data_IF_559166769005
#
_entry.id   IF_559166769005
#
_cell.length_a   1.000
_cell.length_b   1.000
_cell.length_c   1.000
_cell.angle_alpha   90.00
_cell.angle_beta   90.00
_cell.angle_gamma   90.00
#
_symmetry.space_group_name_H-M   'P 1'
#
loop_
_entity.id
_entity.type
_entity.pdbx_description
1 polymer ?
#
# COMPACT_ATOMS: atom_id res chain seq x y z
N UNK A 1 22.90 36.01 31.65
CA UNK A 1 23.50 35.82 30.25
C UNK A 1 23.95 34.25 29.55
N UNK A 2 23.83 33.37 30.74
CA UNK A 2 24.66 31.81 29.87
C UNK A 2 23.48 31.59 29.24
N UNK A 3 22.08 31.42 30.03
CA UNK A 3 20.73 30.78 29.13
C UNK A 3 21.22 31.49 27.52
N UNK A 4 20.72 32.50 27.05
CA UNK A 4 20.90 33.15 25.79
C UNK A 4 22.24 32.65 24.99
N UNK A 5 23.39 32.31 25.70
CA UNK A 5 24.43 32.09 25.09
C UNK A 5 24.06 30.40 24.38
N UNK A 6 23.68 29.39 25.39
CA UNK A 6 22.72 28.16 25.16
C UNK A 6 21.66 28.08 23.50
N UNK A 7 21.27 29.08 23.99
CA UNK A 7 20.34 29.38 22.70
C UNK A 7 20.50 29.67 21.06
N UNK A 8 21.82 30.87 21.61
CA UNK A 8 22.49 31.22 20.01
C UNK A 8 23.40 30.19 19.74
N UNK A 9 24.23 29.16 20.78
CA UNK A 9 24.58 28.12 20.17
C UNK A 9 23.80 27.40 19.70
N UNK A 10 22.47 26.80 20.09
CA UNK A 10 21.53 26.48 19.67
C UNK A 10 21.13 26.29 18.02
N UNK A 11 20.80 27.53 17.67
CA UNK A 11 20.64 28.20 16.33
C UNK A 11 21.28 28.27 15.57
N UNK A 12 22.66 28.63 15.92
CA UNK A 12 24.14 28.29 14.94
C UNK A 12 24.42 26.88 14.68
N UNK A 13 24.12 25.92 15.63
CA UNK A 13 24.29 24.38 14.95
C UNK A 13 23.33 24.50 13.44
N UNK A 14 22.86 25.11 13.57
CA UNK A 14 21.53 25.02 12.22
C UNK A 14 22.77 25.21 11.06
N UNK A 15 23.45 25.87 11.17
CA UNK A 15 24.06 26.37 9.76
C UNK A 15 25.73 25.58 9.39
N UNK A 16 25.70 24.28 9.21
CA UNK A 16 26.14 23.59 8.77
C UNK A 16 25.48 22.78 7.56
N UNK A 17 25.43 23.15 6.56
CA UNK A 17 24.89 21.92 5.83
C UNK A 17 26.11 21.11 5.24
N UNK A 18 26.13 19.80 5.87
CA UNK A 18 27.03 18.73 5.73
C UNK A 18 26.13 18.02 4.35
N UNK A 19 26.71 18.32 3.23
CA UNK A 19 25.63 17.56 1.79
C UNK A 19 24.94 16.22 2.16
N UNK A 20 25.60 15.39 3.28
CA UNK A 20 25.28 13.97 3.69
C UNK A 20 23.56 13.81 4.51
N UNK A 21 23.36 14.71 4.79
CA UNK A 21 21.88 15.15 5.61
C UNK A 21 20.52 15.11 4.81
N UNK A 22 20.81 15.98 3.65
CA UNK A 22 19.60 15.67 2.33
C UNK A 22 19.01 14.34 1.99
N UNK A 23 20.38 13.71 2.02
CA UNK A 23 19.54 11.73 1.35
C UNK A 23 18.74 11.60 2.38
N UNK A 24 19.12 11.78 3.83
CA UNK A 24 18.59 10.68 4.69
C UNK A 24 17.09 11.29 4.90
N UNK A 25 16.78 12.84 5.39
CA UNK A 25 15.90 13.30 5.22
C UNK A 25 14.06 12.72 3.91
N UNK A 26 14.89 13.00 3.00
CA UNK A 26 14.41 12.19 1.33
C UNK A 26 13.39 10.75 1.55
N UNK A 27 14.81 10.19 2.52
CA UNK A 27 13.83 8.60 2.76
C UNK A 27 13.24 8.61 4.27
N UNK A 28 12.73 9.46 4.87
CA UNK A 28 11.84 9.68 6.04
C UNK A 28 10.65 9.06 6.04
N UNK A 29 9.94 11.07 4.90
CA UNK A 29 8.84 11.02 4.64
C UNK A 29 8.02 10.02 3.74
N UNK A 30 9.13 9.06 3.20
CA UNK A 30 8.62 7.78 2.18
C UNK A 30 7.91 6.66 3.48
N UNK A 31 9.04 6.69 4.06
CA UNK A 31 8.36 5.34 5.69
C UNK A 31 7.16 5.81 5.75
N UNK A 32 7.16 7.32 6.49
CA UNK A 32 5.50 7.76 6.90
C UNK A 32 4.28 7.72 5.97
N UNK A 33 4.46 8.23 4.90
CA UNK A 33 4.04 7.95 3.76
C UNK A 33 3.31 6.22 3.68
N UNK A 34 4.15 5.40 3.65
CA UNK A 34 3.82 3.75 3.58
C UNK A 34 2.85 3.86 5.16
N UNK A 35 2.81 4.59 6.02
CA UNK A 35 2.54 4.02 7.25
C UNK A 35 0.47 4.71 7.12
N UNK A 36 0.77 5.84 6.76
CA UNK A 36 -0.07 6.37 6.16
C UNK A 36 -1.30 5.48 5.11
N UNK A 37 -0.48 5.18 4.25
CA UNK A 37 -1.03 4.09 3.32
C UNK A 37 -1.61 2.76 3.94
N UNK A 38 -0.97 2.05 4.57
CA UNK A 38 -1.55 0.85 5.52
C UNK A 38 -2.18 1.19 6.52
N UNK A 39 -2.56 2.39 7.23
CA UNK A 39 -3.92 2.92 7.72
C UNK A 39 -4.87 2.89 7.06
N UNK A 40 -4.97 3.63 5.88
CA UNK A 40 -6.24 4.03 5.43
C UNK A 40 -6.18 2.43 4.85
N UNK A 41 -5.55 1.36 4.42
CA UNK A 41 -6.02 0.11 3.80
C UNK A 41 -6.65 -0.56 4.98
N UNK A 42 -6.53 -0.39 6.46
CA UNK A 42 -6.84 -1.27 7.13
C UNK A 42 -8.60 -0.34 7.44
N UNK A 43 -8.79 0.95 7.94
CA UNK A 43 -9.88 1.77 7.80
C UNK A 43 -11.29 1.68 6.54
N UNK A 44 -10.24 1.11 5.43
CA UNK A 44 -11.02 0.37 4.02
C UNK A 44 -11.77 -0.69 4.47
N UNK A 45 -11.17 -1.46 5.22
CA UNK A 45 -11.54 -3.01 5.50
C UNK A 45 -12.58 -2.72 6.16
N UNK A 46 -12.63 -1.86 7.70
CA UNK A 46 -13.17 -1.47 8.54
C UNK A 46 -14.87 -1.04 7.68
N UNK A 47 -14.77 0.01 6.90
CA UNK A 47 -15.95 0.66 6.39
C UNK A 47 -16.50 -0.43 5.34
N UNK A 48 -15.59 -1.25 4.45
CA UNK A 48 -16.30 -2.34 3.68
C UNK A 48 -16.92 -3.70 4.31
N UNK A 49 -16.79 -3.99 5.86
CA UNK A 49 -17.57 -4.43 6.38
C UNK A 49 -18.73 -3.50 7.15
N UNK A 50 -18.89 -2.59 7.30
CA UNK A 50 -19.48 -2.28 8.45
C UNK A 50 -20.16 -0.97 7.45
N UNK A 51 -19.57 -0.11 7.08
CA UNK A 51 -20.27 0.83 6.27
C UNK A 51 -20.34 1.11 4.97
N UNK A 52 -20.65 0.02 3.98
CA UNK A 52 -20.86 0.16 2.68
C UNK A 52 -21.01 1.24 1.82
N UNK A 53 -21.62 1.84 2.20
CA UNK A 53 -22.46 3.15 1.46
C UNK A 53 -21.39 4.06 1.66
N UNK A 54 -20.64 4.59 2.00
CA UNK A 54 -19.37 5.23 1.66
C UNK A 54 -18.69 5.34 0.69
N UNK A 55 -18.61 3.64 -0.19
CA UNK A 55 -18.06 3.62 -1.34
C UNK A 55 -19.28 4.73 -2.67
N UNK A 56 -20.37 5.22 -1.97
CA UNK A 56 -21.13 5.58 -2.93
C UNK A 56 -20.81 7.10 -2.70
N UNK A 57 -21.34 8.44 -3.73
CA UNK A 57 -21.18 9.59 -3.06
C UNK A 57 -22.46 9.99 -2.09
N UNK A 58 -23.89 9.32 -2.19
CA UNK A 58 -25.01 9.15 -1.18
C UNK A 58 -25.46 7.89 -1.09
N UNK A 59 -25.97 7.64 0.14
CA UNK A 59 -26.65 6.40 0.01
C UNK A 59 -27.79 5.66 -1.05
N UNK A 60 -28.40 7.14 -1.55
CA UNK A 60 -28.99 6.74 -2.79
C UNK A 60 -29.61 8.12 -3.44
N UNK A 61 -29.87 8.11 -4.87
CA UNK A 61 -30.17 9.19 -6.05
C UNK A 61 -30.28 10.18 -5.42
N UNK A 62 -31.27 10.44 -4.02
CA UNK A 62 -32.08 11.37 -3.51
C UNK A 62 -31.52 11.86 -2.47
N UNK A 63 -30.58 11.13 -1.67
CA UNK A 63 -30.36 11.74 -0.02
C UNK A 63 -29.64 12.52 -0.02
N UNK A 64 -29.48 13.00 0.76
CA UNK A 64 -28.31 13.73 1.59
C UNK A 64 -27.36 13.07 1.46
N UNK A 65 -26.04 13.55 0.91
CA UNK A 65 -24.41 13.29 1.50
C UNK A 65 -24.33 12.67 2.81
N UNK A 66 -23.41 11.73 3.77
CA UNK A 66 -23.06 11.95 5.24
C UNK A 66 -21.90 12.72 4.99
N UNK A 67 -21.27 13.02 5.94
CA UNK A 67 -20.31 13.97 5.99
C UNK A 67 -18.75 12.72 5.46
N UNK A 68 -18.59 12.01 6.20
CA UNK A 68 -17.82 10.93 4.96
C UNK A 68 -18.17 10.82 3.38
N UNK A 69 -19.03 10.59 3.09
CA UNK A 69 -19.02 10.35 1.23
C UNK A 69 -19.31 11.61 0.45
N UNK A 70 -18.74 12.97 1.71
CA UNK A 70 -17.81 14.58 0.74
C UNK A 70 -16.80 14.10 0.04
N UNK A 71 -16.50 14.91 -0.93
CA UNK A 71 -15.25 15.28 -1.55
C UNK A 71 -14.24 15.22 -0.95
N UNK A 72 -12.65 15.08 -0.67
CA UNK A 72 -12.12 15.35 0.33
C UNK A 72 -11.87 14.51 1.61
N UNK A 73 -13.05 15.03 2.12
CA UNK A 73 -13.02 13.95 3.37
C UNK A 73 -13.36 12.61 3.05
N UNK A 74 -14.08 11.94 2.26
CA UNK A 74 -14.29 10.59 2.03
C UNK A 74 -12.56 9.75 1.76
N UNK A 75 -11.57 10.14 1.31
CA UNK A 75 -10.35 9.48 0.98
C UNK A 75 -9.86 8.74 2.00
N UNK A 76 -10.03 8.55 3.47
CA UNK A 76 -9.43 7.48 4.20
C UNK A 76 -10.07 5.96 4.06
N UNK A 77 -11.69 6.58 3.85
CA UNK A 77 -12.72 5.46 4.16
C UNK A 77 -13.28 4.29 2.84
N UNK A 78 -12.96 5.25 1.98
CA UNK A 78 -13.36 4.21 0.99
C UNK A 78 -12.12 3.62 0.02
N UNK A 79 -10.84 3.69 1.00
CA UNK A 79 -9.55 3.60 0.83
C UNK A 79 -8.96 2.61 -0.28
N UNK A 80 -9.08 2.89 -1.72
CA UNK A 80 -8.21 1.96 -2.65
C UNK A 80 -7.09 2.63 -2.78
N UNK A 81 -6.76 4.34 -2.50
CA UNK A 81 -5.35 4.79 -2.80
C UNK A 81 -4.37 4.34 -1.82
N UNK A 82 -4.95 3.59 -0.41
CA UNK A 82 -3.83 2.98 -0.43
C UNK A 82 -2.30 1.72 -1.31
N UNK A 83 -3.43 0.86 -1.85
CA UNK A 83 -3.14 -0.07 -2.79
C UNK A 83 -1.94 0.61 -3.87
N UNK A 84 -2.38 1.70 -4.52
CA UNK A 84 -1.86 2.71 -5.39
C UNK A 84 -0.49 3.65 -5.19
N UNK A 85 -0.69 4.08 -3.31
CA UNK A 85 0.43 4.42 -2.76
C UNK A 85 1.49 3.53 -2.54
N UNK A 86 1.70 2.20 -2.18
CA UNK A 86 1.87 1.39 -1.93
C UNK A 86 2.75 0.74 -3.57
N UNK A 87 2.34 0.98 -4.32
CA UNK A 87 2.63 0.71 -5.50
C UNK A 87 4.04 1.62 -6.11
N UNK A 88 3.59 3.05 -5.97
CA UNK A 88 4.35 4.29 -6.20
C UNK A 88 5.53 3.79 -5.13
N UNK A 89 5.39 3.95 -3.74
CA UNK A 89 6.48 3.58 -3.12
C UNK A 89 7.50 2.56 -3.38
N UNK A 90 6.97 1.50 -4.13
CA UNK A 90 7.78 0.59 -4.19
C UNK A 90 8.52 1.10 -5.66
N UNK A 91 8.02 1.34 -6.43
CA UNK A 91 8.92 2.07 -7.66
C UNK A 91 9.74 3.17 -6.97
N UNK A 92 9.22 4.21 -5.99
CA UNK A 92 10.11 4.67 -5.49
C UNK A 92 11.40 4.48 -4.63
N UNK A 93 11.17 3.36 -3.91
CA UNK A 93 11.88 3.15 -3.21
C UNK A 93 13.44 2.09 -3.61
N UNK A 94 12.93 0.93 -4.42
CA UNK A 94 13.68 0.82 -5.23
C UNK A 94 14.70 1.39 -6.33
N UNK A 95 14.29 2.64 -6.68
CA UNK A 95 14.94 3.41 -7.43
C UNK A 95 15.86 4.56 -6.85
N UNK A 96 16.24 4.70 -5.79
CA UNK A 96 16.56 5.29 -5.03
C UNK A 96 18.19 4.92 -4.56
N UNK A 97 18.22 3.85 -4.16
CA UNK A 97 20.00 3.03 -4.17
C UNK A 97 20.75 2.71 -5.58
N UNK A 98 20.34 2.11 -6.39
CA UNK A 98 20.69 2.07 -7.84
C UNK A 98 20.67 3.44 -8.82
N UNK A 99 20.28 4.66 -8.40
CA UNK A 99 20.48 6.09 -9.01
C UNK A 99 20.78 6.95 -7.99
N UNK A 100 21.17 6.80 -7.23
CA UNK A 100 22.10 7.29 -6.17
C UNK A 100 23.67 7.24 -6.16
N UNK A 101 23.66 5.55 -6.90
CA UNK A 101 25.21 4.79 -7.29
C UNK A 101 25.87 5.43 -8.03
N UNK A 102 24.89 5.72 -9.39
CA UNK A 102 25.27 5.95 -10.72
C UNK A 102 25.35 7.31 -10.64
N UNK A 103 24.99 7.79 -9.97
CA UNK A 103 24.95 9.11 -9.62
C UNK A 103 26.13 9.86 -8.84
N UNK A 104 26.81 9.05 -8.05
CA UNK A 104 27.88 8.91 -7.52
C UNK A 104 29.06 8.42 -8.07
N UNK A 105 29.06 7.97 -9.75
CA UNK A 105 29.79 7.38 -10.62
C UNK A 105 30.41 5.80 -10.48
N UNK A 106 29.39 5.47 -9.28
CA UNK A 106 29.53 4.03 -8.78
C UNK A 106 28.53 2.40 -9.49
N UNK A 107 28.56 2.77 -10.75
CA UNK A 107 27.78 2.15 -11.72
C UNK A 107 28.12 0.34 -11.43
N UNK A 108 29.22 -0.19 -11.60
CA UNK A 108 29.61 -1.71 -10.90
C UNK A 108 28.23 -1.99 -9.49
N UNK A 109 28.64 -1.02 -8.32
CA UNK A 109 27.63 -1.15 -7.39
C UNK A 109 26.42 -0.84 -7.17
N UNK A 110 25.58 -0.23 -8.60
CA UNK A 110 24.99 0.03 -9.21
C UNK A 110 23.88 -1.11 -9.34
N UNK A 111 24.56 -2.16 -10.35
CA UNK A 111 24.36 -3.40 -10.88
C UNK A 111 24.36 -4.55 -10.01
N UNK A 112 25.10 -4.76 -8.97
CA UNK A 112 25.18 -5.49 -7.54
C UNK A 112 24.40 -4.74 -6.42
N UNK A 113 23.84 -3.67 -6.67
CA UNK A 113 22.71 -3.31 -6.14
C UNK A 113 21.40 -4.03 -6.47
N UNK A 114 20.68 -3.90 -7.90
CA UNK A 114 20.37 -4.39 -8.80
C UNK A 114 19.77 -5.80 -8.29
N UNK A 115 21.04 -6.77 -8.37
CA UNK A 115 21.13 -8.02 -8.41
C UNK A 115 20.47 -8.42 -7.04
N UNK A 116 21.60 -8.10 -5.74
CA UNK A 116 20.99 -8.53 -4.61
C UNK A 116 19.64 -8.13 -3.89
N UNK A 117 19.23 -6.81 -4.71
CA UNK A 117 17.53 -6.09 -4.56
C UNK A 117 16.42 -7.30 -5.10
N UNK A 118 16.95 -7.71 -6.54
CA UNK A 118 16.09 -8.67 -7.70
C UNK A 118 15.80 -9.79 -6.47
N UNK A 119 17.08 -10.42 -5.75
CA UNK A 119 17.33 -11.70 -5.09
C UNK A 119 16.48 -11.74 -3.43
N UNK A 120 16.70 -10.82 -3.26
CA UNK A 120 16.11 -10.99 -1.68
C UNK A 120 14.45 -10.53 -2.01
N UNK A 121 13.85 -9.97 -2.65
CA UNK A 121 12.94 -9.78 -3.01
C UNK A 121 11.69 -10.48 -3.18
N UNK A 122 11.42 -11.76 -3.98
CA UNK A 122 10.74 -12.83 -3.60
C UNK A 122 10.65 -13.21 -1.98
N UNK A 123 11.79 -13.87 -1.56
CA UNK A 123 11.79 -14.48 -0.15
C UNK A 123 11.48 -13.57 1.11
N UNK A 124 11.94 -12.65 1.07
CA UNK A 124 10.93 -11.31 2.12
C UNK A 124 9.80 -10.76 2.03
N UNK A 125 8.94 -11.21 0.85
CA UNK A 125 7.25 -11.20 0.57
C UNK A 125 7.08 -12.34 0.43
N UNK A 126 7.47 -13.87 -0.13
CA UNK A 126 6.57 -14.99 0.07
C UNK A 126 7.04 -15.63 1.88
N UNK A 127 8.05 -15.28 2.12
CA UNK A 127 7.91 -16.27 3.57
C UNK A 127 7.18 -15.41 4.82
N UNK A 128 6.41 -14.32 4.96
CA UNK A 128 5.95 -13.69 5.97
C UNK A 128 4.60 -14.21 5.44
N UNK A 129 3.90 -13.88 4.12
CA UNK A 129 3.13 -14.03 3.94
C UNK A 129 2.25 -15.53 3.72
N UNK A 130 3.52 -16.52 3.90
CA UNK A 130 2.83 -17.87 4.00
C UNK A 130 3.19 -18.33 5.37
N UNK A 131 3.66 -17.64 6.42
CA UNK A 131 3.57 -17.92 7.97
C UNK A 131 1.82 -17.15 7.92
N UNK A 132 1.56 -16.59 7.26
CA UNK A 132 0.31 -15.30 7.73
C UNK A 132 -0.81 -15.98 6.94
N UNK A 133 -0.38 -16.87 5.85
CA UNK A 133 -0.96 -17.98 5.26
C UNK A 133 -1.60 -18.81 6.02
N UNK A 134 -0.36 -19.21 7.48
CA UNK A 134 -0.56 -20.90 7.70
C UNK A 134 -1.67 -20.56 9.13
N UNK A 135 -1.10 -19.26 9.71
CA UNK A 135 -2.24 -18.96 10.76
C UNK A 135 -3.82 -18.53 10.64
N UNK A 136 -3.48 -18.21 9.61
CA UNK A 136 -5.19 -17.69 8.80
C UNK A 136 -6.17 -19.33 8.66
N UNK A 137 -4.68 -20.28 7.89
CA UNK A 137 -5.23 -21.67 8.09
C UNK A 137 -5.50 -22.02 9.28
N UNK A 138 -4.84 -22.34 10.23
CA UNK A 138 -5.51 -22.43 11.53
C UNK A 138 -6.02 -22.02 12.20
N UNK A 139 -6.60 -21.05 12.41
CA UNK A 139 -7.93 -20.28 12.54
C UNK A 139 -8.77 -20.98 11.56
N UNK A 140 -8.69 -20.82 10.86
CA UNK A 140 -10.26 -21.46 9.93
C UNK A 140 -10.25 -22.80 10.37
N UNK A 141 -9.53 -23.79 11.05
CA UNK A 141 -9.79 -25.45 11.29
C UNK A 141 -10.29 -24.66 12.72
N UNK A 142 -10.17 -23.97 13.52
CA UNK A 142 -10.45 -23.94 14.97
C UNK A 142 -11.85 -23.45 14.66
N UNK A 143 -12.27 -23.44 13.74
CA UNK A 143 -13.76 -22.15 13.66
C UNK A 143 -13.87 -20.95 14.13
N UNK A 144 -12.36 -20.09 14.06
CA UNK A 144 -11.93 -18.65 13.82
C UNK A 144 -12.90 -18.20 13.39
N UNK A 145 -13.48 -18.12 11.78
CA UNK A 145 -14.02 -17.44 11.52
C UNK A 145 -15.80 -17.43 11.11
N UNK A 146 -16.08 -18.90 12.48
CA UNK A 146 -17.51 -18.90 12.60
C UNK A 146 -18.36 -17.68 12.53
N UNK A 147 -17.92 -16.48 13.29
CA UNK A 147 -19.03 -15.51 13.58
C UNK A 147 -18.79 -14.64 12.24
N UNK A 148 -17.95 -14.24 11.98
CA UNK A 148 -17.62 -13.54 10.52
C UNK A 148 -18.84 -13.86 9.38
N UNK A 149 -18.92 -15.59 9.43
CA UNK A 149 -19.61 -16.07 8.55
C UNK A 149 -20.45 -15.98 8.50
N UNK A 150 -21.56 -15.96 9.93
CA UNK A 150 -22.61 -15.53 10.05
C UNK A 150 -23.47 -14.53 10.60
N UNK A 151 -22.64 -13.32 10.35
CA UNK A 151 -22.91 -11.90 10.57
C UNK A 151 -23.45 -11.41 9.57
N UNK A 152 -24.74 -10.20 9.99
CA UNK A 152 -24.96 -9.62 8.81
C UNK A 152 -24.33 -8.74 7.66
N UNK A 153 -22.88 -8.42 8.15
CA UNK A 153 -22.30 -7.70 7.30
C UNK A 153 -21.70 -8.68 5.91
N UNK A 154 -22.56 -8.32 4.83
CA UNK A 154 -22.23 -9.31 3.63
C UNK A 154 -20.67 -9.62 2.79
N UNK A 155 -19.36 -8.61 2.97
CA UNK A 155 -18.14 -8.24 2.94
C UNK A 155 -17.42 -9.67 3.58
N UNK A 156 -17.63 -9.80 5.13
CA UNK A 156 -17.28 -10.75 6.10
C UNK A 156 -17.55 -11.98 5.87
N UNK A 157 -19.14 -12.28 5.20
CA UNK A 157 -19.17 -13.54 4.71
C UNK A 157 -18.95 -13.72 3.54
N UNK A 158 -18.61 -13.01 2.55
CA UNK A 158 -17.83 -13.36 1.21
C UNK A 158 -16.11 -13.76 1.26
N UNK A 159 -15.81 -12.70 2.39
CA UNK A 159 -14.66 -12.58 2.44
C UNK A 159 -13.57 -13.72 3.53
N UNK A 160 -14.55 -14.52 4.30
CA UNK A 160 -14.45 -15.68 5.27
C UNK A 160 -14.20 -16.95 4.69
N UNK A 161 -13.20 -17.82 5.22
CA UNK A 161 -12.67 -18.94 4.39
C UNK A 161 -14.38 -19.66 5.07
N UNK A 162 -14.91 -20.50 3.91
CA UNK A 162 -15.41 -21.68 4.16
C UNK A 162 -14.80 -23.03 4.25
N UNK A 163 -15.93 -23.17 5.50
CA UNK A 163 -15.17 -24.62 6.19
C UNK A 163 -16.26 -25.65 4.78
N UNK A 164 -15.33 -26.43 4.69
CA UNK A 164 -15.25 -27.82 3.43
C UNK A 164 -14.94 -28.53 3.56
N UNK A 165 -15.07 -29.22 5.22
CA UNK A 165 -14.82 -30.86 5.91
C UNK A 165 -13.69 -31.00 6.72
N UNK A 166 -12.95 -32.10 6.51
CA UNK A 166 -11.36 -32.46 7.66
C UNK A 166 -10.61 -32.09 7.32
N UNK A 167 -9.31 -32.53 8.11
CA UNK A 167 -8.09 -32.30 7.65
C UNK A 167 -7.41 -33.03 5.99
N UNK A 168 -8.11 -33.81 5.94
CA UNK A 168 -7.42 -34.83 4.69
C UNK A 168 -7.89 -33.89 3.15
N UNK A 169 -9.25 -32.65 3.11
CA UNK A 169 -9.50 -31.86 2.44
C UNK A 169 -8.42 -30.35 2.77
N UNK A 170 -8.62 -30.24 3.78
CA UNK A 170 -8.17 -28.47 4.40
C UNK A 170 -6.68 -28.62 4.32
N UNK A 171 -5.64 -30.02 4.27
CA UNK A 171 -3.85 -29.98 4.01
C UNK A 171 -4.08 -29.55 2.39
N UNK A 172 -4.81 -30.67 1.36
CA UNK A 172 -4.28 -30.00 0.03
C UNK A 172 -4.89 -28.77 -0.57
N UNK A 173 -5.92 -28.29 0.27
CA UNK A 173 -6.45 -26.75 -0.06
C UNK A 173 -5.01 -26.02 0.56
N UNK A 174 -4.68 -25.94 1.50
CA UNK A 174 -3.36 -25.20 2.40
C UNK A 174 -2.55 -25.09 0.70
N UNK A 175 -1.76 -26.09 0.78
CA UNK A 175 -0.63 -26.01 -0.97
C UNK A 175 -1.25 -25.70 -1.92
N UNK A 176 -2.73 -26.12 -2.15
CA UNK A 176 -3.19 -25.27 -3.52
C UNK A 176 -3.56 -23.65 -3.30
N UNK A 177 -3.68 -23.25 -2.28
CA UNK A 177 -3.41 -22.23 -1.80
C UNK A 177 -2.56 -20.93 -1.88
N UNK A 178 -1.60 -21.90 -1.29
CA UNK A 178 -0.16 -21.15 -1.43
C UNK A 178 0.32 -21.19 -2.98
N UNK A 179 -0.43 -22.00 -3.81
CA UNK A 179 0.52 -22.11 -5.01
C UNK A 179 -0.42 -20.46 -6.00
N UNK A 180 -1.85 -20.91 -5.73
CA UNK A 180 -2.78 -19.78 -6.37
C UNK A 180 -2.42 -18.75 -5.87
N UNK A 181 -2.20 -18.13 -4.52
CA UNK A 181 -1.87 -16.49 -4.28
C UNK A 181 -0.78 -16.25 -5.27
N UNK A 182 0.19 -16.96 -5.33
CA UNK A 182 1.53 -16.26 -6.84
C UNK A 182 1.12 -16.85 -7.79
N UNK A 183 -0.17 -17.70 -8.16
CA UNK A 183 -0.38 -17.92 -10.12
C UNK A 183 -1.52 -16.46 -10.22
N UNK A 184 -2.33 -16.41 -9.59
CA UNK A 184 -3.52 -15.77 -9.74
C UNK A 184 -3.89 -14.92 -8.75
N UNK A 185 -3.40 -14.93 -8.06
CA UNK A 185 -3.66 -13.71 -6.88
C UNK A 185 -4.75 -14.01 -5.85
N UNK A 186 -5.24 -15.24 -5.69
CA UNK A 186 -6.52 -15.78 -5.48
C UNK A 186 -6.27 -16.20 -4.06
N UNK A 187 -6.56 -16.19 -2.90
CA UNK A 187 -6.26 -16.67 -1.81
C UNK A 187 -7.51 -16.91 -0.60
N UNK A 188 -8.18 -18.21 -0.25
CA UNK A 188 -9.00 -18.00 0.25
C UNK A 188 -9.38 -18.00 1.58
N UNK A 189 -8.41 -17.97 2.40
CA UNK A 189 -8.23 -18.05 3.67
C UNK A 189 -8.64 -16.65 4.18
N UNK A 190 -7.55 -15.29 3.57
CA UNK A 190 -7.96 -14.17 3.40
C UNK A 190 -7.31 -13.84 2.39
N UNK A 191 -8.27 -12.99 1.68
CA UNK A 191 -8.18 -12.58 0.45
C UNK A 191 -7.86 -11.19 -0.15
N UNK A 192 -7.24 -10.52 0.74
CA UNK A 192 -6.12 -9.30 1.36
C UNK A 192 -4.86 -9.81 0.61
N UNK A 193 -4.56 -11.14 0.65
CA UNK A 193 -3.25 -10.94 -0.28
C UNK A 193 -3.12 -10.86 -1.60
N UNK A 194 -4.20 -10.75 -2.07
CA UNK A 194 -4.23 -10.51 -3.85
C UNK A 194 -2.87 -9.48 -4.54
N UNK A 195 -3.36 -8.78 -3.57
CA UNK A 195 -1.73 -7.42 -4.19
C UNK A 195 -0.22 -7.69 -3.70
N UNK A 196 -0.05 -9.03 -3.43
CA UNK A 196 1.36 -9.30 -3.16
C UNK A 196 1.87 -9.68 -4.34
N UNK A 197 1.43 -10.43 -5.58
CA UNK A 197 1.41 -10.79 -6.38
C UNK A 197 2.20 -9.52 -7.47
N UNK A 198 0.94 -8.66 -7.78
CA UNK A 198 1.38 -7.66 -8.59
C UNK A 198 2.52 -6.64 -8.02
N UNK A 199 2.68 -6.78 -6.84
CA UNK A 199 3.98 -6.31 -5.99
C UNK A 199 4.99 -6.36 -6.13
N UNK A 200 4.88 -8.02 -6.43
CA UNK A 200 6.05 -8.82 -6.99
C UNK A 200 6.68 -8.63 -8.15
N UNK A 201 6.12 -8.46 -9.23
CA UNK A 201 6.00 -8.39 -10.52
C UNK A 201 6.34 -6.89 -10.97
N UNK A 202 5.71 -5.83 -9.90
CA UNK A 202 6.24 -4.93 -10.57
C UNK A 202 7.58 -4.21 -9.96
N UNK A 203 8.08 -5.29 -8.75
CA UNK A 203 9.47 -4.79 -8.44
C UNK A 203 10.16 -5.39 -9.33
N UNK A 204 10.02 -6.53 -10.15
CA UNK A 204 10.83 -7.11 -10.95
C UNK A 204 10.84 -6.16 -12.25
N UNK A 205 9.76 -5.55 -12.85
CA UNK A 205 9.44 -4.60 -13.82
C UNK A 205 10.09 -3.34 -13.72
N UNK A 206 10.41 -2.87 -12.46
CA UNK A 206 11.31 -1.89 -12.04
C UNK A 206 13.02 -2.13 -11.92
N UNK A 207 13.16 -3.14 -11.84
CA UNK A 207 14.74 -3.85 -12.27
C UNK A 207 14.92 -3.80 -13.28
N UNK A 208 14.03 -4.82 -13.99
CA UNK A 208 14.70 -4.54 -15.57
C UNK A 208 14.46 -3.11 -16.26
N UNK A 209 13.54 -2.58 -16.01
CA UNK A 209 13.67 -0.95 -16.47
C UNK A 209 14.83 -0.44 -16.15
N UNK A 210 15.47 -0.23 -14.30
CA UNK A 210 16.41 0.39 -14.52
C UNK A 210 17.77 -0.37 -14.87
N UNK A 211 18.07 -1.78 -15.10
CA UNK A 211 19.07 -1.84 -15.49
C UNK A 211 19.06 -1.62 -16.77
N UNK A 212 17.95 -1.57 -17.61
CA UNK A 212 17.78 -1.28 -18.98
C UNK A 212 18.29 0.81 -19.13
N UNK A 213 18.31 0.76 -18.45
CA UNK A 213 18.16 2.64 -18.07
C UNK A 213 19.52 2.55 -17.63
N UNK A 214 19.81 2.14 -16.63
CA UNK A 214 21.46 2.22 -16.08
C UNK A 214 22.26 3.09 -16.58
N UNK A 215 22.62 3.34 -17.47
CA UNK A 215 23.52 3.55 -18.75
C UNK A 215 23.29 4.82 -19.62
N UNK A 216 22.03 5.39 -19.58
CA UNK A 216 21.22 5.86 -20.11
C UNK A 216 22.07 7.56 -19.41
N UNK A 217 22.00 8.90 -20.28
CA UNK A 217 21.98 10.09 -19.27
C UNK A 217 20.62 9.98 -18.98
N UNK A 218 20.21 10.96 -17.80
CA UNK A 218 19.22 10.93 -17.27
C UNK A 218 18.04 11.94 -18.10
N UNK A 219 18.21 12.83 -18.93
CA UNK A 219 17.75 13.22 -19.75
C UNK A 219 16.72 11.96 -20.79
N UNK A 220 17.47 11.28 -21.09
CA UNK A 220 16.75 9.98 -22.00
C UNK A 220 16.21 8.95 -20.96
N UNK A 221 16.50 8.63 -20.02
CA UNK A 221 16.13 7.83 -18.86
C UNK A 221 14.99 8.44 -18.85
N UNK A 222 14.88 9.64 -17.99
CA UNK A 222 13.43 10.56 -18.13
C UNK A 222 12.67 10.02 -19.25
N UNK A 223 12.82 10.36 -20.04
CA UNK A 223 12.09 9.85 -21.81
C UNK A 223 11.75 9.09 -21.83
N UNK A 224 12.13 7.97 -21.75
CA UNK A 224 11.92 6.53 -21.95
C UNK A 224 10.90 5.73 -20.76
N UNK A 225 11.14 5.96 -19.45
CA UNK A 225 10.21 5.74 -18.45
C UNK A 225 9.24 6.52 -18.62
N UNK A 226 9.07 7.35 -19.04
CA UNK A 226 8.17 8.59 -19.56
C UNK A 226 6.71 8.30 -20.64
N UNK A 227 8.10 7.63 -21.65
CA UNK A 227 7.38 6.67 -22.59
C UNK A 227 6.41 5.53 -21.92
N UNK A 228 7.18 4.86 -21.43
CA UNK A 228 6.54 3.58 -20.91
C UNK A 228 5.58 3.98 -19.92
N UNK A 229 5.28 4.88 -19.09
CA UNK A 229 4.53 5.27 -18.34
C UNK A 229 3.03 5.85 -19.38
N UNK A 230 3.44 6.17 -20.44
CA UNK A 230 2.18 6.45 -21.11
C UNK A 230 1.77 5.29 -22.00
N UNK A 231 2.79 4.30 -22.40
CA UNK A 231 2.21 3.18 -22.85
C UNK A 231 1.34 2.27 -21.78
N UNK A 232 1.45 2.16 -20.37
CA UNK A 232 1.19 1.68 -19.46
C UNK A 232 -0.16 2.42 -19.22
N UNK A 233 -0.55 3.87 -19.75
CA UNK A 233 -1.55 4.70 -19.37
C UNK A 233 -2.47 4.64 -20.34
N UNK A 234 -1.80 4.11 -21.63
CA UNK A 234 -2.93 4.32 -22.65
C UNK A 234 -3.96 2.82 -23.10
N UNK A 235 -3.11 1.37 -21.93
CA UNK A 235 -3.58 0.53 -21.70
C UNK A 235 -4.65 0.26 -21.16
N UNK A 236 -5.96 -0.11 -20.83
CA UNK A 236 -7.42 0.38 -20.97
C UNK A 236 -7.17 -1.07 -19.78
N UNK A 237 -6.62 -2.35 -19.83
CA UNK A 237 -7.06 -3.26 -18.81
C UNK A 237 -6.47 -3.15 -17.27
N UNK A 238 -7.23 -4.11 -16.97
CA UNK A 238 -7.88 -4.03 -14.96
C UNK A 238 -6.09 -3.55 -14.53
N UNK A 239 -6.59 -2.25 -13.65
CA UNK A 239 -4.86 -2.42 -12.45
C UNK A 239 -3.47 -1.56 -13.55
N UNK A 240 -3.22 -1.48 -14.18
CA UNK A 240 -2.82 -0.73 -14.76
C UNK A 240 -2.14 0.26 -14.69
N UNK A 241 -3.12 1.61 -14.20
CA UNK A 241 -2.93 2.83 -13.40
C UNK A 241 -2.57 2.26 -12.17
N UNK A 242 -3.39 1.80 -11.45
CA UNK A 242 -2.92 0.79 -9.75
C UNK A 242 -1.51 0.47 -9.98
N UNK A 243 -0.70 -0.46 -10.19
CA UNK A 243 0.57 -0.65 -10.75
C UNK A 243 1.35 -0.04 -11.37
N UNK A 244 1.54 -0.92 -12.70
CA UNK A 244 2.90 -0.09 -13.36
C UNK A 244 2.87 1.30 -13.83
N UNK A 245 1.82 2.29 -13.89
CA UNK A 245 1.87 3.42 -14.00
C UNK A 245 2.82 4.14 -12.33
N UNK A 246 1.74 3.77 -11.28
CA UNK A 246 2.86 4.27 -10.16
C UNK A 246 3.61 3.44 -9.67
N UNK A 247 4.28 2.42 -10.11
CA UNK A 247 6.13 1.97 -10.70
C UNK A 247 6.56 2.82 -10.95
N UNK A 248 6.63 3.02 -12.18
CA UNK A 248 7.20 4.21 -13.03
C UNK A 248 7.29 5.56 -12.74
N UNK A 249 6.20 5.82 -12.29
CA UNK A 249 5.89 7.42 -11.30
C UNK A 249 6.73 7.70 -10.23
N UNK A 250 6.83 6.17 -9.38
CA UNK A 250 7.59 6.20 -8.41
C UNK A 250 9.69 6.43 -9.01
N UNK A 251 9.81 5.86 -9.95
CA UNK A 251 11.15 5.63 -10.49
C UNK A 251 11.58 7.26 -11.37
N UNK A 252 10.26 7.75 -12.03
CA UNK A 252 10.13 9.06 -12.43
C UNK A 252 10.56 10.29 -11.85
N UNK A 253 9.98 10.07 -10.34
CA UNK A 253 9.80 11.29 -9.22
C UNK A 253 11.40 11.03 -8.19
N UNK A 254 12.06 9.75 -8.11
CA UNK A 254 12.72 9.50 -8.04
C UNK A 254 14.00 10.09 -8.49
N UNK A 255 14.39 9.90 -9.88
CA UNK A 255 14.88 10.09 -10.74
C UNK A 255 14.94 12.05 -10.85
N UNK A 256 13.86 12.67 -11.55
CA UNK A 256 13.83 14.18 -11.41
C UNK A 256 14.09 14.44 -9.54
N UNK A 257 13.56 13.74 -8.35
CA UNK A 257 13.87 14.27 -7.40
C UNK A 257 15.03 14.26 -7.19
N UNK A 258 16.17 13.26 -7.74
CA UNK A 258 17.97 13.99 -7.51
C UNK A 258 18.29 14.15 -8.26
N UNK A 259 17.47 15.25 -9.37
CA UNK A 259 18.84 16.21 -9.91
C UNK A 259 19.00 17.50 -9.43
N UNK A 260 20.46 17.94 -8.93
CA UNK A 260 20.70 19.24 -8.27
C UNK A 260 19.99 20.72 -8.83
N UNK A 261 20.12 20.60 -10.56
CA UNK A 261 19.67 21.64 -10.91
C UNK A 261 18.54 21.60 -10.62
N UNK A 262 17.24 20.62 -10.75
CA UNK A 262 16.26 21.25 -10.58
C UNK A 262 15.58 21.36 -9.17
N UNK A 263 16.06 20.81 -8.23
CA UNK A 263 16.06 21.18 -6.86
C UNK A 263 15.97 22.77 -6.64
N UNK A 264 17.37 23.13 -6.72
CA UNK A 264 17.49 24.58 -6.73
C UNK A 264 16.93 25.52 -7.43
N UNK A 265 16.67 25.11 -9.20
CA UNK A 265 15.64 25.75 -9.12
C UNK A 265 13.94 25.53 -8.97
N UNK A 266 13.75 24.85 -7.96
CA UNK A 266 12.21 24.65 -7.25
C UNK A 266 12.75 25.38 -6.07
N UNK A 267 13.85 25.83 -5.30
CA UNK A 267 13.55 26.45 -4.46
C UNK A 267 14.02 27.60 -4.34
N UNK A 268 14.39 28.03 -5.48
CA UNK A 268 14.42 29.71 -6.07
C UNK A 268 13.06 30.39 -6.02
N UNK A 269 12.27 29.24 -6.34
CA UNK A 269 10.57 29.94 -6.46
C UNK A 269 9.82 29.94 -4.96
N UNK A 270 10.33 30.16 -3.94
CA UNK A 270 9.20 29.96 -3.15
C UNK A 270 8.16 30.02 -2.92
N UNK A 271 7.52 30.95 -3.33
CA UNK A 271 5.59 31.47 -3.17
C UNK A 271 5.36 30.72 -4.13
N UNK A 272 6.01 30.46 -5.49
CA UNK A 272 5.06 29.86 -6.62
C UNK A 272 5.47 28.40 -6.58
N UNK A 273 6.15 27.77 -5.57
CA UNK A 273 6.45 26.59 -5.39
C UNK A 273 5.59 26.03 -4.05
N UNK A 274 5.19 27.20 -3.30
CA UNK A 274 3.86 27.37 -2.36
C UNK A 274 2.45 26.85 -3.04
N UNK A 275 2.36 27.56 -4.02
CA UNK A 275 1.14 27.50 -4.45
C UNK A 275 0.71 26.49 -5.25
N UNK A 276 1.87 26.16 -6.33
CA UNK A 276 1.54 24.86 -7.27
C UNK A 276 1.60 23.68 -6.25
N UNK A 277 2.41 23.48 -5.07
CA UNK A 277 2.07 22.16 -3.99
C UNK A 277 0.52 21.93 -3.26
N UNK A 278 0.46 23.04 -2.88
CA UNK A 278 -0.84 22.90 -2.55
C UNK A 278 -2.05 23.49 -3.16
N UNK A 279 -2.00 23.75 -5.01
CA UNK A 279 -2.98 23.30 -5.56
C UNK A 279 -3.23 21.92 -5.95
N UNK A 280 -1.58 21.53 -6.11
CA UNK A 280 -1.65 19.67 -6.40
C UNK A 280 -2.36 19.03 -5.28
N UNK A 281 -1.99 19.24 -4.17
CA UNK A 281 -2.39 18.65 -2.87
C UNK A 281 -4.18 18.55 -3.08
N UNK A 282 -4.14 19.60 -3.10
CA UNK A 282 -6.09 19.61 -2.82
C UNK A 282 -6.77 19.25 -4.35
N UNK A 283 -6.30 19.47 -4.88
CA UNK A 283 -6.82 18.89 -6.73
C UNK A 283 -6.71 17.54 -6.38
N UNK A 284 -5.39 16.65 -5.75
CA UNK A 284 -5.24 15.35 -6.26
C UNK A 284 -6.05 14.93 -4.54
N UNK A 285 -6.31 15.40 -3.56
CA UNK A 285 -7.18 15.08 -3.05
C UNK A 285 -8.72 15.18 -3.40
N UNK A 286 -9.01 16.26 -3.78
CA UNK A 286 -10.47 16.02 -4.81
C UNK A 286 -10.64 15.11 -5.89
N UNK A 287 -9.55 14.34 -6.83
CA UNK A 287 -9.64 13.73 -8.02
C UNK A 287 -9.59 12.28 -7.34
N UNK A 288 -8.79 11.93 -6.50
CA UNK A 288 -8.63 11.08 -5.69
C UNK A 288 -9.78 10.26 -5.15
N UNK A 289 -10.74 11.37 -4.24
CA UNK A 289 -12.53 11.56 -3.82
C UNK A 289 -13.07 10.20 -4.71
N UNK A 290 -12.96 9.98 -6.00
CA UNK A 290 -14.03 9.45 -6.91
C UNK A 290 -14.22 8.41 -6.31
N UNK A 291 -15.52 8.22 -6.71
CA UNK A 291 -16.61 7.04 -5.74
C UNK A 291 -16.37 5.66 -6.44
N UNK A 292 -16.67 4.70 -6.08
CA UNK A 292 -16.42 2.94 -6.19
C UNK A 292 -17.58 3.08 -7.28
N UNK A 293 -18.73 3.18 -7.03
CA UNK A 293 -19.74 2.83 -7.61
C UNK A 293 -20.73 3.94 -7.40
N UNK A 294 -21.87 4.09 -8.58
CA UNK A 294 -22.57 4.65 -8.93
C UNK A 294 -22.04 6.71 -8.70
N UNK A 295 -21.17 6.80 -9.46
CA UNK A 295 -20.47 8.17 -9.57
C UNK A 295 -21.57 9.31 -10.28
N UNK A 296 -22.59 8.56 -11.02
CA UNK A 296 -23.74 9.83 -11.18
C UNK A 296 -24.44 9.87 -10.57
N UNK A 297 -24.61 9.62 -9.12
CA UNK A 297 -25.76 10.10 -7.97
C UNK A 297 -24.79 11.50 -7.25
N UNK A 298 -23.95 12.25 -7.84
CA UNK A 298 -23.41 13.42 -7.31
C UNK A 298 -23.13 14.31 -8.37
N UNK A 299 -23.21 15.53 -8.61
CA UNK A 299 -22.93 16.55 -9.59
C UNK A 299 -21.54 16.62 -9.58
N UNK A 300 -20.40 16.39 -8.54
CA UNK A 300 -19.08 16.76 -8.11
C UNK A 300 -18.16 15.17 -9.07
N UNK A 301 -18.69 14.12 -8.76
CA UNK A 301 -18.74 12.69 -9.63
C UNK A 301 -18.64 12.67 -10.78
N UNK A 302 -20.10 12.83 -10.65
CA UNK A 302 -20.34 12.97 -12.42
C UNK A 302 -19.86 13.59 -13.32
N UNK A 303 -19.18 14.92 -13.01
CA UNK A 303 -18.34 15.91 -13.89
C UNK A 303 -17.09 15.15 -13.55
N UNK A 304 -16.67 14.11 -12.74
CA UNK A 304 -15.10 13.57 -12.72
C UNK A 304 -15.12 12.64 -13.55
N UNK A 305 -16.18 11.77 -13.98
CA UNK A 305 -16.97 10.67 -14.80
C UNK A 305 -16.57 11.44 -16.74
N UNK A 306 -17.32 12.65 -16.77
CA UNK A 306 -17.34 13.29 -18.14
C UNK A 306 -15.87 13.71 -18.37
N UNK A 307 -15.14 14.43 -17.54
CA UNK A 307 -13.93 14.27 -17.70
C UNK A 307 -12.87 13.49 -18.05
N UNK A 308 -13.44 12.31 -16.89
CA UNK A 308 -12.85 10.93 -17.23
C UNK A 308 -12.67 10.60 -18.54
N UNK A 309 -14.24 10.44 -19.41
CA UNK A 309 -14.68 9.81 -20.66
C UNK A 309 -13.20 10.94 -21.81
N UNK A 310 -12.79 12.01 -21.67
CA UNK A 310 -11.62 12.71 -22.04
C UNK A 310 -10.31 12.57 -22.11
N UNK A 311 -10.17 12.03 -20.99
CA UNK A 311 -8.32 11.85 -20.51
C UNK A 311 -8.17 10.01 -20.06
N UNK A 312 -9.24 9.31 -19.97
CA UNK A 312 -9.06 8.06 -20.13
C UNK A 312 -9.03 7.15 -21.09
N UNK A 313 -8.29 6.18 -21.46
CA UNK A 313 -8.22 5.64 -22.76
C UNK A 313 -9.78 4.98 -23.25
N UNK A 314 -10.30 5.07 -24.15
CA UNK A 314 -11.72 3.76 -24.68
C UNK A 314 -11.46 2.88 -24.37
N UNK A 315 -12.67 2.37 -23.82
CA UNK A 315 -12.81 0.38 -22.85
C UNK A 315 -11.70 0.79 -21.43
N UNK A 316 -11.76 2.01 -20.45
CA UNK A 316 -11.55 1.81 -19.58
C UNK A 316 -12.77 1.38 -18.54
N UNK A 317 -12.64 0.26 -17.71
CA UNK A 317 -13.35 -0.65 -16.72
C UNK A 317 -13.60 0.01 -15.57
N UNK A 318 -12.46 0.69 -14.76
CA UNK A 318 -11.61 1.25 -13.50
C UNK A 318 -11.80 2.64 -13.34
N UNK A 319 -12.65 3.54 -13.53
CA UNK A 319 -12.54 4.53 -13.76
C UNK A 319 -11.66 5.27 -12.00
N UNK A 320 -12.51 4.79 -11.50
CA UNK A 320 -12.02 5.26 -9.51
C UNK A 320 -10.48 4.60 -9.42
N UNK A 321 -10.32 3.79 -10.08
CA UNK A 321 -8.67 3.80 -9.47
C UNK A 321 -7.95 4.62 -10.48
N UNK A 322 -8.24 4.80 -11.61
CA UNK A 322 -7.19 5.99 -12.60
C UNK A 322 -7.75 7.16 -11.99
N UNK A 323 -8.27 7.54 -10.95
CA UNK A 323 -8.98 8.78 -10.63
C UNK A 323 -8.02 8.58 -9.48
N UNK A 324 -8.31 7.62 -8.54
CA UNK A 324 -6.98 7.16 -7.45
C UNK A 324 -5.39 7.89 -8.01
N UNK A 325 -5.20 6.57 -8.76
CA UNK A 325 -3.71 7.12 -9.69
C UNK A 325 -3.63 8.23 -9.92
N UNK A 326 -4.40 9.13 -10.80
CA UNK A 326 -4.11 10.33 -10.56
C UNK A 326 -4.12 11.22 -9.85
N UNK A 327 -4.97 10.98 -8.78
CA UNK A 327 -4.92 11.80 -7.65
C UNK A 327 -3.78 11.98 -6.77
N UNK A 328 -3.28 10.12 -6.52
CA UNK A 328 -2.20 9.98 -6.23
C UNK A 328 -1.17 10.83 -6.87
N UNK A 329 -0.75 10.98 -7.74
CA UNK A 329 0.50 11.18 -8.85
C UNK A 329 0.63 12.83 -8.34
N UNK A 330 -0.54 13.34 -8.33
CA UNK A 330 -0.51 14.81 -7.71
C UNK A 330 -0.42 15.15 -6.40
N UNK A 331 -0.94 14.46 -5.54
CA UNK A 331 -0.98 14.61 -4.06
C UNK A 331 1.20 14.21 -3.81
N UNK A 332 1.68 12.95 -4.11
CA UNK A 332 2.86 12.80 -4.06
C UNK A 332 3.86 14.32 -4.73
N UNK A 333 3.70 14.34 -5.78
CA UNK A 333 4.46 15.75 -6.21
C UNK A 333 4.61 16.57 -5.33
N UNK A 334 2.88 17.01 -4.98
CA UNK A 334 2.93 18.42 -4.08
C UNK A 334 3.76 18.25 -2.41
N UNK A 335 3.50 17.14 -2.03
CA UNK A 335 4.13 16.22 -0.73
C UNK A 335 6.10 16.66 -0.96
N UNK A 336 6.63 15.85 -2.72
CA UNK A 336 7.43 16.01 -2.11
C UNK A 336 8.35 17.33 -2.89
N UNK A 337 7.15 18.25 -3.00
CA UNK A 337 7.93 19.96 -3.21
C UNK A 337 7.83 20.55 -1.80
N UNK A 338 7.11 19.85 -1.05
CA UNK A 338 6.74 20.78 0.32
C UNK A 338 7.43 20.18 1.49
N UNK A 339 8.83 20.83 2.01
CA UNK A 339 9.19 20.14 3.12
C UNK A 339 8.28 20.21 4.63
N UNK A 340 7.59 21.20 4.93
CA UNK A 340 6.10 20.75 5.28
C UNK A 340 5.67 19.49 5.66
N UNK A 341 5.35 19.25 4.16
CA UNK A 341 4.53 17.53 4.46
C UNK A 341 5.40 16.45 4.44
N UNK A 342 6.61 16.57 4.03
CA UNK A 342 7.70 15.48 3.91
C UNK A 342 8.24 15.86 5.78
N UNK A 343 8.26 16.80 6.45
CA UNK A 343 8.41 16.87 8.03
C UNK A 343 7.23 15.80 8.83
N UNK A 344 6.03 16.38 8.64
CA UNK A 344 5.17 16.04 9.14
C UNK A 344 5.01 14.29 8.70
N UNK A 345 5.31 13.94 7.77
CA UNK A 345 4.92 12.30 7.27
C UNK A 345 6.54 11.83 7.74
N UNK A 346 7.71 12.57 7.89
CA UNK A 346 8.92 12.07 8.93
C UNK A 346 8.39 12.06 10.62
N UNK A 347 7.49 12.69 10.61
CA UNK A 347 7.45 12.18 12.24
C UNK A 347 7.16 10.88 12.74
N UNK A 348 7.45 10.63 14.39
CA UNK A 348 8.19 8.81 14.53
C UNK A 348 6.78 8.44 14.57
N UNK A 349 5.91 9.02 15.00
CA UNK A 349 4.19 8.05 14.20
C UNK A 349 4.48 7.60 13.24
N UNK A 350 4.30 8.39 12.35
CA UNK A 350 3.95 7.81 10.57
C UNK A 350 5.08 6.90 10.44
N UNK A 351 5.97 7.16 10.67
CA UNK A 351 7.83 6.28 10.53
C UNK A 351 7.32 4.67 11.24
N UNK A 352 6.88 5.02 12.60
CA UNK A 352 6.27 3.92 12.79
C UNK A 352 5.13 3.01 12.49
N UNK A 353 4.31 3.58 11.93
CA UNK A 353 3.20 2.88 11.23
C UNK A 353 3.76 2.79 9.60
N UNK A 354 4.94 3.00 9.10
CA UNK A 354 5.29 2.93 7.98
C UNK A 354 6.31 1.46 8.23
N UNK A 355 7.11 1.56 9.20
CA UNK A 355 7.82 0.46 9.81
C UNK A 355 7.40 -1.36 9.70
N UNK A 356 5.98 -1.17 10.84
CA UNK A 356 4.96 -2.19 10.84
C UNK A 356 4.31 -2.25 9.42
N UNK A 357 3.59 -1.31 8.74
CA UNK A 357 3.23 -1.43 7.69
C UNK A 357 2.89 -2.97 6.83
N UNK A 358 3.89 -3.65 6.56
CA UNK A 358 3.69 -4.76 6.29
C UNK A 358 3.10 -5.90 6.45
N UNK A 359 3.29 -5.54 8.05
CA UNK A 359 2.70 -6.55 9.12
C UNK A 359 1.54 -6.34 9.07
N UNK A 360 1.11 -5.07 9.26
CA UNK A 360 -0.35 -4.99 9.27
C UNK A 360 -1.25 -5.41 8.52
N UNK A 361 -0.50 -5.07 6.75
CA UNK A 361 -0.65 -5.76 5.45
C UNK A 361 -1.40 -6.82 5.31
N UNK A 362 -0.41 -7.88 6.35
CA UNK A 362 -0.74 -9.66 6.25
C UNK A 362 -1.62 -9.68 7.57
N UNK A 363 -1.65 -8.99 8.61
CA UNK A 363 -2.64 -9.51 9.54
C UNK A 363 -3.90 -9.03 9.61
N UNK A 364 -3.85 -7.44 8.99
CA UNK A 364 -5.54 -7.35 9.34
C UNK A 364 -6.51 -7.55 8.98
N UNK A 365 -6.52 -8.78 7.58
CA UNK A 365 -7.58 -9.31 7.10
C UNK A 365 -8.13 -10.42 8.42
N UNK A 366 -6.93 -11.06 8.96
CA UNK A 366 -7.70 -12.00 9.80
C UNK A 366 -8.10 -11.77 11.39
N UNK A 367 -7.32 -10.43 11.85
CA UNK A 367 -7.40 -9.79 13.02
C UNK A 367 -8.88 -8.97 12.81
N UNK A 368 -9.25 -8.38 11.44
CA UNK A 368 -10.29 -8.01 11.61
C UNK A 368 -11.72 -9.19 11.43
N UNK A 369 -11.54 -10.18 10.85
CA UNK A 369 -12.66 -11.48 10.50
C UNK A 369 -13.06 -12.31 11.98
N UNK A 370 -11.80 -12.24 12.44
CA UNK A 370 -11.77 -13.16 13.95
C UNK A 370 -11.87 -12.45 14.64
N UNK A 371 -11.02 -11.49 15.39
CA UNK A 371 -11.31 -10.75 16.71
C UNK A 371 -12.31 -9.29 17.11
N UNK A 372 -12.17 -8.38 15.35
CA UNK A 372 -12.83 -7.50 15.73
C UNK A 372 -14.51 -7.68 15.47
N UNK A 373 -14.58 -8.94 14.42
CA UNK A 373 -16.24 -9.34 14.59
C UNK A 373 -16.87 -10.21 15.68
N UNK A 374 -15.46 -10.48 16.26
CA UNK A 374 -16.01 -11.21 18.03
C UNK A 374 -16.85 -10.22 18.93
N UNK A 375 -15.60 -8.90 18.53
CA UNK A 375 -16.08 -7.59 18.97
C UNK A 375 -17.57 -7.15 19.47
N UNK A 376 -17.84 -7.20 17.91
CA UNK A 376 -18.65 -6.51 17.31
C UNK A 376 -20.43 -7.77 17.57
N UNK A 377 -20.02 -8.67 17.37
CA UNK A 377 -21.11 -9.80 16.98
C UNK A 377 -21.08 -10.52 18.31
N UNK A 378 -20.36 -11.12 19.49
CA UNK A 378 -20.13 -12.16 19.92
C UNK A 378 -19.37 -12.68 19.63
N UNK A 379 -19.34 -14.00 20.52
CA UNK A 379 -18.76 -15.13 20.40
C UNK A 379 -18.70 -16.34 20.02
N UNK A 380 -20.39 -16.93 20.45
CA UNK A 380 -20.45 -17.90 19.70
C UNK A 380 -21.05 -18.08 18.38
N UNK A 381 -21.93 -17.25 17.28
CA UNK A 381 -21.84 -17.44 16.46
C UNK A 381 -23.12 -17.36 16.42
N UNK A 382 -23.69 -17.51 16.88
CA UNK A 382 -25.35 -17.88 17.63
C UNK A 382 -25.98 -16.99 18.31
N UNK A 383 -27.68 -16.50 17.89
CA UNK A 383 -27.90 -17.47 16.95
C UNK A 383 -28.03 -17.81 15.49
N UNK A 384 -27.46 -18.18 14.86
CA UNK A 384 -27.88 -18.45 13.51
C UNK A 384 -28.93 -19.52 13.12
N UNK A 385 -29.80 -19.28 12.16
CA UNK A 385 -31.21 -20.27 11.73
C UNK A 385 -31.11 -19.61 10.24
N UNK A 386 -31.73 -20.82 9.86
CA UNK A 386 -32.30 -20.60 8.43
C UNK A 386 -33.33 -21.70 8.35
N UNK A 387 -34.51 -20.27 8.01
CA UNK A 387 -36.10 -20.95 8.03
C UNK A 387 -36.74 -20.95 6.58
N UNK A 388 -37.35 -22.39 6.05
CA UNK A 388 -37.83 -21.83 4.72
C UNK A 388 -38.83 -20.84 5.19
N UNK A 389 -39.11 -20.35 3.64
CA UNK A 389 -40.14 -19.40 3.72
C UNK A 389 -41.74 -20.31 2.89
N UNK A 390 -42.62 -19.71 2.62
CA UNK A 390 -43.76 -20.26 2.46
C UNK A 390 -43.81 -20.63 1.08
N UNK A 391 -42.61 -20.45 0.52
CA UNK A 391 -42.48 -20.85 -1.12
C UNK A 391 -41.03 -22.02 -1.04
N UNK A 392 -40.54 -22.26 0.26
CA UNK A 392 -39.28 -23.24 0.38
C UNK A 392 -38.13 -22.39 0.42
N UNK A 393 -37.95 -21.31 0.21
CA UNK A 393 -36.88 -20.58 -0.14
C UNK A 393 -36.11 -20.59 1.18
N UNK A 394 -34.81 -20.78 0.79
CA UNK A 394 -34.12 -20.25 2.51
C UNK A 394 -34.01 -19.10 3.11
N UNK A 395 -34.60 -18.98 4.28
CA UNK A 395 -34.43 -17.25 4.67
C UNK A 395 -33.50 -17.61 5.83
N UNK A 396 -31.93 -16.65 5.55
CA UNK A 396 -30.95 -16.57 6.83
C UNK A 396 -31.38 -15.52 7.44
N UNK A 397 -31.76 -16.13 8.81
CA UNK A 397 -31.16 -14.94 10.16
C UNK A 397 -29.92 -15.12 10.37
N UNK A 398 -29.31 -14.08 10.11
CA UNK A 398 -28.16 -13.43 9.89
C UNK A 398 -27.60 -12.87 11.59
N UNK A 399 -26.48 -12.79 12.38
CA UNK A 399 -25.97 -11.97 13.65
C UNK A 399 -26.15 -10.70 13.24
N UNK A 400 -26.78 -10.26 14.16
CA UNK A 400 -27.03 -8.72 14.13
C UNK A 400 -25.99 -7.64 15.29
N UNK A 401 -25.62 -6.87 13.94
CA UNK A 401 -24.02 -6.02 14.59
C UNK A 401 -24.83 -5.38 15.58
N UNK A 402 -23.69 -5.08 17.13
CA UNK A 402 -24.07 -4.62 18.54
C UNK A 402 -24.31 -3.01 17.86
N UNK A 403 -24.78 -2.25 19.18
CA UNK A 403 -24.84 -0.98 18.45
C UNK A 403 -23.93 0.03 18.96
N UNK A 404 -24.47 1.37 18.20
CA UNK A 404 -23.15 2.51 18.41
C UNK A 404 -21.90 2.12 19.20
N UNK A 405 -22.33 2.35 20.61
CA UNK A 405 -21.14 2.25 21.77
C UNK A 405 -20.48 0.92 21.55
N UNK A 406 -21.04 -0.15 21.22
CA UNK A 406 -19.75 -1.29 21.04
C UNK A 406 -18.84 -0.71 19.83
N UNK A 407 -19.06 -0.60 18.49
CA UNK A 407 -18.46 -0.18 17.61
C UNK A 407 -17.17 0.97 18.36
N UNK A 408 -17.55 2.14 19.22
CA UNK A 408 -16.72 3.40 19.90
C UNK A 408 -15.84 2.36 20.88
N UNK A 409 -15.76 1.39 21.33
CA UNK A 409 -14.96 0.28 21.87
C UNK A 409 -14.30 -0.27 21.15
N UNK A 410 -15.00 -1.21 20.21
CA UNK A 410 -14.18 -1.76 19.53
C UNK A 410 -13.37 -1.48 18.48
N UNK A 411 -13.77 -0.87 17.94
CA UNK A 411 -13.04 -0.39 17.03
C UNK A 411 -11.42 0.34 16.83
N UNK A 412 -11.41 1.09 18.13
CA UNK A 412 -9.71 1.55 19.12
C UNK A 412 -9.26 0.22 19.60
N UNK A 413 -10.03 -0.55 20.22
CA UNK A 413 -9.59 -1.98 20.40
C UNK A 413 -8.67 -2.70 19.45
N UNK A 414 -9.60 -2.88 18.41
CA UNK A 414 -9.36 -3.63 17.28
C UNK A 414 -7.30 -2.89 16.83
N UNK A 415 -7.38 -1.37 16.57
CA UNK A 415 -6.48 -0.62 15.97
C UNK A 415 -5.14 -1.24 17.25
N UNK A 416 -5.21 -1.04 18.78
CA UNK A 416 -4.42 -1.56 19.47
C UNK A 416 -4.02 -2.96 19.33
N UNK A 417 -4.67 -3.67 19.11
CA UNK A 417 -4.59 -5.14 19.24
C UNK A 417 -3.56 -5.59 17.59
N UNK A 418 -4.20 -4.99 16.74
CA UNK A 418 -3.35 -4.94 15.53
C UNK A 418 -2.23 -4.36 15.29
N UNK A 419 -1.84 -2.89 15.73
CA UNK A 419 -0.54 -2.43 15.60
C UNK A 419 0.73 -3.20 16.52
N UNK A 420 -0.43 -3.86 18.08
CA UNK A 420 0.55 -4.65 18.94
C UNK A 420 1.23 -5.98 17.96
N UNK A 421 0.09 -6.38 17.51
CA UNK A 421 0.65 -8.17 16.51
C UNK A 421 1.34 -7.09 15.58
N UNK A 422 1.07 -6.48 15.04
CA UNK A 422 2.26 -6.33 13.78
C UNK A 422 3.73 -5.75 14.11
N UNK A 423 3.69 -5.22 15.14
CA UNK A 423 4.91 -4.86 15.84
C UNK A 423 5.56 -6.09 16.36
N UNK A 424 5.11 -6.85 17.47
CA UNK A 424 5.80 -7.97 17.66
C UNK A 424 6.14 -9.11 15.86
N UNK A 425 5.13 -9.17 14.82
CA UNK A 425 5.44 -9.53 14.14
C UNK A 425 6.75 -9.11 12.83
N UNK A 426 6.50 -7.65 12.90
CA UNK A 426 7.82 -6.97 12.51
C UNK A 426 8.94 -7.21 13.23
N UNK A 427 9.18 -7.56 14.51
CA UNK A 427 10.39 -7.89 15.47
C UNK A 427 10.36 -8.97 15.54
N UNK A 428 9.96 -10.15 15.39
CA UNK A 428 10.28 -11.12 15.53
C UNK A 428 10.07 -12.28 14.27
N UNK A 429 9.13 -12.52 13.62
CA UNK A 429 8.75 -12.56 12.19
C UNK A 429 9.56 -12.14 10.95
N UNK A 430 9.31 -11.42 11.04
CA UNK A 430 10.03 -10.16 9.57
C UNK A 430 11.73 -10.29 9.46
N UNK A 431 11.99 -10.16 11.06
CA UNK A 431 12.77 -10.34 11.38
C UNK A 431 14.12 -11.96 11.15
N UNK A 432 13.32 -12.63 11.34
CA UNK A 432 13.41 -14.21 10.82
C UNK A 432 13.44 -14.46 9.86
N UNK A 433 12.75 -13.84 8.66
CA UNK A 433 12.68 -14.13 7.55
C UNK A 433 13.64 -13.53 6.89
N UNK A 434 13.81 -12.44 7.40
CA UNK A 434 15.15 -11.09 6.89
C UNK A 434 16.36 -12.29 6.97
N UNK A 435 16.90 -12.77 8.24
CA UNK A 435 17.78 -13.98 8.40
C UNK A 435 17.80 -14.84 7.79
N UNK A 436 16.73 -15.57 7.59
CA UNK A 436 16.66 -16.42 6.90
C UNK A 436 16.80 -16.33 5.04
N UNK A 437 16.23 -15.04 4.43
CA UNK A 437 16.77 -14.73 3.57
C UNK A 437 17.92 -14.39 3.04
N UNK A 438 18.77 -14.25 3.95
CA UNK A 438 20.43 -13.13 4.35
C UNK A 438 21.02 -15.06 4.01
N UNK A 439 20.60 -16.04 4.82
CA UNK A 439 21.18 -17.00 4.50
C UNK A 439 21.22 -17.95 3.22
N UNK A 440 20.19 -17.61 2.58
CA UNK A 440 19.84 -17.94 1.09
C UNK A 440 20.51 -17.42 0.25
N UNK A 441 20.56 -15.60 0.38
CA UNK A 441 21.72 -15.12 -0.13
C UNK A 441 23.21 -15.89 0.24
N UNK A 442 23.78 -15.78 1.27
CA UNK A 442 25.10 -16.35 1.94
C UNK A 442 25.68 -17.48 1.04
N UNK A 443 24.74 -18.46 0.89
CA UNK A 443 24.17 -20.03 0.52
C UNK A 443 24.81 -20.25 -0.92
N UNK A 444 23.69 -19.29 -1.40
CA UNK A 444 23.71 -19.14 -3.23
C UNK A 444 24.19 -18.52 -4.06
N UNK A 445 25.12 -16.94 -3.50
CA UNK A 445 26.22 -16.73 -3.97
C UNK A 445 27.33 -16.38 -3.85
N UNK A 446 28.83 -16.93 -4.82
CA UNK A 446 29.83 -16.92 -4.50
C UNK A 446 30.03 -15.63 -3.83
N UNK A 447 31.17 -15.66 -3.14
CA UNK A 447 32.01 -15.05 -1.46
C UNK A 447 32.90 -14.15 -2.52
N UNK A 448 33.03 -13.21 -2.31
CA UNK A 448 34.21 -11.76 -3.23
C UNK A 448 35.66 -12.41 -2.66
N UNK A 449 35.76 -13.22 -2.08
CA UNK A 449 36.85 -14.29 -1.99
C UNK A 449 36.84 -14.95 -3.14
N UNK A 450 36.19 -16.09 -3.98
CA UNK A 450 35.67 -16.68 -4.40
C UNK A 450 35.90 -16.65 -5.62
N UNK A 451 35.23 -15.18 -6.20
CA UNK A 451 35.42 -14.18 -7.54
C UNK A 451 36.86 -13.41 -7.65
N UNK A 452 37.49 -13.58 -6.55
CA UNK A 452 38.55 -12.82 -6.85
C UNK A 452 39.92 -13.87 -7.09
N UNK A 453 39.93 -15.15 -6.51
CA UNK A 453 40.47 -16.59 -6.96
C UNK A 453 39.92 -16.87 -8.53
N UNK A 454 38.45 -16.52 -9.40
CA UNK A 454 38.12 -17.06 -10.54
C UNK A 454 38.51 -16.30 -11.30
N UNK A 455 38.78 -14.92 -10.71
CA UNK A 455 39.48 -13.71 -11.82
C UNK A 455 41.19 -13.65 -11.65
N UNK A 456 41.59 -15.12 -11.15
CA UNK A 456 43.42 -14.90 -10.98
C UNK A 456 43.33 -16.07 -12.03
N UNK A 457 42.65 -16.76 -12.15
CA UNK A 457 43.25 -18.43 -12.79
C UNK A 457 42.51 -17.77 -14.17
N UNK A 458 41.61 -16.66 -14.68
CA UNK A 458 41.23 -16.62 -15.92
C UNK A 458 42.03 -15.33 -16.75
#
# INVERSE_FOLDING_TARGET
MAQLSALRRALLSSEGSNPSKGGKENVKWVEGVRGVASFFVVVTHLCRAWDYTLWFPRDNEHAAPKLLQLPFLRLPWQGRIGVTMFAFLTGYVCAIKPLRQVKSGNMSGALTTLGKSAFRRPPRLIMPATVALIIAWLFAQLGGFKVSSRCDAAWLRHSSPKDIGSLDTEIPRLFHNFQTVWLSGRQEYDDHQWALLPLLQGAFTIYVTLFATLFMKVRFRLLTVSILFMWYWLDPRIGRETFECQFLYGVLLCDIGSEPRFRQWVNEWTRTRRAIQTSLIILGIYVASYPGERPEWADWSAQLHDIGDYIFPAGTAEYHKRWSAVGWCLMVVGIWMSPTMQGIFSNKLFMWFGRNSFAVYLTHGTVLRVFAARMIYGWSGEPFSITQNENGDPVHHWLKRSGPLTFMVAIPVFFVVEYTIAHYWTTYVDAWCAKATKLLEDAMFESEDEKSAMQSYA
#
